data_IF_176756757695
#
_entry.id   IF_176756757695
#
_cell.length_a   1.000
_cell.length_b   1.000
_cell.length_c   1.000
_cell.angle_alpha   90.00
_cell.angle_beta   90.00
_cell.angle_gamma   90.00
#
_symmetry.space_group_name_H-M   'P 1'
#
loop_
_entity.id
_entity.type
_entity.pdbx_description
1 polymer ?
#
# COMPACT_ATOMS: atom_id res chain seq x y z
N UNK A 1 0.38 -29.34 70.42
CA UNK A 1 1.72 -28.67 69.93
C UNK A 1 0.86 -27.58 68.99
N UNK A 2 0.83 -26.46 69.16
CA UNK A 2 0.42 -25.03 68.82
C UNK A 2 1.40 -24.99 67.69
N UNK A 3 0.60 -24.73 66.45
CA UNK A 3 1.36 -24.10 64.72
C UNK A 3 2.65 -23.22 65.34
N UNK A 4 3.17 -22.85 65.57
CA UNK A 4 4.47 -21.59 65.56
C UNK A 4 3.88 -20.65 64.80
N UNK A 5 4.18 -19.31 64.39
CA UNK A 5 3.96 -18.24 63.89
C UNK A 5 4.55 -18.53 62.73
N UNK A 6 5.72 -19.27 62.37
CA UNK A 6 6.30 -19.27 61.45
C UNK A 6 5.62 -20.39 60.25
N UNK A 7 4.84 -21.50 60.94
CA UNK A 7 3.80 -22.22 59.78
C UNK A 7 2.96 -21.70 59.51
N UNK A 8 2.42 -20.34 59.95
CA UNK A 8 0.93 -19.78 59.50
C UNK A 8 1.31 -18.59 58.73
N UNK A 9 3.12 -18.08 58.98
CA UNK A 9 3.48 -17.17 57.92
C UNK A 9 3.85 -18.14 56.42
N UNK A 10 4.48 -19.22 56.55
CA UNK A 10 4.45 -19.84 54.81
C UNK A 10 3.38 -20.35 54.13
N UNK A 11 2.38 -21.00 55.24
CA UNK A 11 1.11 -21.40 54.32
C UNK A 11 0.04 -19.58 54.06
N UNK A 12 0.00 -18.65 54.89
CA UNK A 12 -0.01 -17.49 54.36
C UNK A 12 0.91 -17.04 52.71
N UNK A 13 2.27 -16.88 52.74
CA UNK A 13 3.03 -16.63 52.22
C UNK A 13 2.98 -17.44 50.59
N UNK A 14 2.28 -18.79 50.22
CA UNK A 14 1.95 -19.95 49.71
C UNK A 14 0.82 -19.02 49.12
N UNK A 15 -0.43 -19.31 49.90
CA UNK A 15 -1.43 -18.48 49.17
C UNK A 15 -1.38 -17.40 48.08
N UNK A 16 -0.63 -16.44 48.99
CA UNK A 16 -0.23 -15.40 48.52
C UNK A 16 0.49 -15.16 46.95
N UNK A 17 1.29 -16.18 47.08
CA UNK A 17 2.27 -16.79 45.52
C UNK A 17 1.23 -17.23 44.77
N UNK A 18 0.48 -18.21 45.34
CA UNK A 18 -0.32 -18.78 44.42
C UNK A 18 -1.17 -18.08 43.74
N UNK A 19 -1.82 -16.70 44.61
CA UNK A 19 -2.98 -15.85 43.86
C UNK A 19 -2.17 -14.46 43.40
N UNK A 20 -0.84 -14.40 43.46
CA UNK A 20 -0.07 -13.27 43.46
C UNK A 20 0.39 -13.44 41.40
N UNK A 21 1.15 -14.65 41.31
CA UNK A 21 1.41 -14.87 39.71
C UNK A 21 0.03 -14.64 38.55
N UNK A 22 -1.03 -15.14 38.67
CA UNK A 22 -1.68 -14.86 38.06
C UNK A 22 -2.41 -13.46 37.95
N UNK A 23 -2.50 -12.87 39.05
CA UNK A 23 -2.65 -11.11 39.30
C UNK A 23 -1.74 -10.93 38.15
N UNK A 24 -0.73 -10.23 38.59
CA UNK A 24 0.62 -9.83 37.80
C UNK A 24 0.70 -10.20 36.30
N UNK A 25 0.60 -11.47 35.94
CA UNK A 25 -0.23 -12.26 34.79
C UNK A 25 -0.87 -11.17 34.31
N UNK A 26 -2.33 -10.94 34.43
CA UNK A 26 -3.03 -10.54 33.70
C UNK A 26 -2.66 -8.59 34.27
N UNK A 27 -1.94 -8.64 34.98
CA UNK A 27 -1.93 -6.67 34.66
C UNK A 27 -0.77 -6.61 33.71
N UNK A 28 0.26 -7.62 33.72
CA UNK A 28 1.24 -7.10 32.42
C UNK A 28 0.84 -7.50 31.10
N UNK A 29 -0.45 -8.41 31.12
CA UNK A 29 -0.97 -9.19 29.99
C UNK A 29 -1.69 -7.69 29.54
N UNK A 30 -2.43 -6.69 30.29
CA UNK A 30 -3.23 -5.94 29.88
C UNK A 30 -2.24 -5.04 29.37
N UNK A 31 -1.37 -4.42 30.29
CA UNK A 31 -0.54 -3.26 29.88
C UNK A 31 -0.02 -3.73 27.78
N UNK A 32 0.72 -4.58 28.07
CA UNK A 32 0.78 -4.57 26.86
C UNK A 32 -0.27 -5.28 24.89
N UNK A 33 -1.29 -5.50 26.02
CA UNK A 33 -2.18 -5.80 24.83
C UNK A 33 -2.68 -4.56 24.44
N UNK A 34 -2.62 -3.66 25.49
CA UNK A 34 -2.89 -2.00 25.13
C UNK A 34 -1.99 -1.19 24.29
N UNK A 35 -0.93 -1.56 24.64
CA UNK A 35 -0.06 -0.82 23.87
C UNK A 35 0.10 -1.35 22.38
N UNK A 36 -0.32 -2.62 22.20
CA UNK A 36 -0.10 -2.95 20.96
C UNK A 36 -1.28 -2.44 20.30
N UNK A 37 -2.72 -2.68 20.77
CA UNK A 37 -3.89 -2.45 20.15
C UNK A 37 -3.97 -0.64 19.17
N UNK A 38 -2.78 0.33 20.27
CA UNK A 38 -2.68 1.61 19.62
C UNK A 38 -2.25 1.40 18.49
N UNK A 39 -0.67 0.42 18.39
CA UNK A 39 -0.33 0.59 17.20
C UNK A 39 -0.71 0.35 15.89
N UNK A 40 -1.76 -1.31 16.57
CA UNK A 40 -2.80 -1.65 15.49
C UNK A 40 -3.91 -1.07 14.69
N UNK A 41 -4.47 -0.33 15.70
CA UNK A 41 -5.29 1.01 15.34
C UNK A 41 -4.71 1.64 14.53
N UNK A 42 -3.96 2.37 14.96
CA UNK A 42 -3.25 3.53 14.40
C UNK A 42 -2.46 3.40 12.58
N UNK A 43 -2.39 1.94 12.76
CA UNK A 43 -2.00 1.30 11.34
C UNK A 43 -3.23 0.82 10.68
N UNK A 44 -4.04 0.15 11.21
CA UNK A 44 -5.50 0.11 10.60
C UNK A 44 -6.17 1.18 9.97
N UNK A 45 -5.93 2.49 10.70
CA UNK A 45 -6.58 3.98 10.24
C UNK A 45 -6.17 4.46 8.47
N UNK A 46 -4.69 4.08 8.47
CA UNK A 46 -3.68 4.35 7.72
C UNK A 46 -4.46 3.62 6.84
N UNK A 47 -4.65 2.93 6.42
CA UNK A 47 -4.97 1.42 5.69
C UNK A 47 -6.49 1.55 5.05
N UNK A 48 -7.11 2.04 6.06
CA UNK A 48 -8.41 2.24 5.46
C UNK A 48 -8.23 3.67 5.13
N UNK A 49 -7.66 5.01 5.21
CA UNK A 49 -7.27 6.03 4.61
C UNK A 49 -6.93 6.06 2.90
N UNK A 50 -6.40 5.19 2.94
CA UNK A 50 -5.58 4.85 1.52
C UNK A 50 -6.64 4.51 0.65
N UNK A 51 -7.28 3.32 1.19
CA UNK A 51 -8.07 2.57 0.55
C UNK A 51 -9.34 3.30 0.11
N UNK A 52 -9.91 4.23 1.01
CA UNK A 52 -10.81 5.59 0.51
C UNK A 52 -10.39 6.21 -0.30
N UNK A 53 -8.84 6.67 -0.33
CA UNK A 53 -8.43 7.63 -1.21
C UNK A 53 -8.67 7.27 -2.27
N UNK A 54 -8.26 5.47 -2.94
CA UNK A 54 -8.26 4.80 -4.16
C UNK A 54 -9.60 4.56 -4.51
N UNK A 55 -10.33 4.46 -4.15
CA UNK A 55 -11.79 4.47 -4.23
C UNK A 55 -12.04 5.56 -4.52
N UNK A 56 -12.21 6.94 -4.22
CA UNK A 56 -12.33 8.28 -4.56
C UNK A 56 -11.74 8.47 -6.11
N UNK A 57 -10.37 7.89 -6.15
CA UNK A 57 -9.65 8.28 -7.25
C UNK A 57 -10.26 7.50 -8.21
N UNK A 58 -10.88 6.40 -7.73
CA UNK A 58 -11.30 5.22 -8.92
C UNK A 58 -12.69 6.14 -9.49
N UNK A 59 -13.52 6.74 -8.39
CA UNK A 59 -15.12 7.59 -9.02
C UNK A 59 -14.40 9.02 -9.59
N UNK A 60 -13.34 9.39 -9.37
CA UNK A 60 -12.87 10.40 -10.38
C UNK A 60 -12.30 10.26 -11.88
N UNK A 61 -11.99 9.10 -11.70
CA UNK A 61 -11.29 8.73 -12.90
C UNK A 61 -12.53 8.49 -13.90
N UNK A 62 -13.54 8.11 -13.64
CA UNK A 62 -15.00 7.38 -14.01
C UNK A 62 -15.73 8.87 -15.13
N UNK A 63 -16.22 8.48 -16.17
CA UNK A 63 -16.72 10.27 -16.76
C UNK A 63 -17.52 10.87 -15.82
N UNK A 64 -17.70 12.02 -15.64
CA UNK A 64 -18.76 13.10 -14.94
C UNK A 64 -20.57 12.67 -15.79
N UNK A 65 -21.33 12.34 -14.89
CA UNK A 65 -22.76 12.12 -15.67
C UNK A 65 -23.87 13.26 -14.24
N UNK A 66 -24.51 13.39 -14.48
CA UNK A 66 -25.83 14.14 -13.61
C UNK A 66 -25.50 13.30 -12.79
N UNK A 67 -25.59 11.37 -12.48
CA UNK A 67 -26.06 10.51 -11.59
C UNK A 67 -25.15 10.00 -10.40
N UNK A 68 -23.84 10.22 -10.93
CA UNK A 68 -22.55 10.30 -10.35
C UNK A 68 -21.92 11.69 -9.90
N UNK A 69 -22.41 13.20 -10.03
CA UNK A 69 -21.97 14.22 -9.35
C UNK A 69 -21.93 13.89 -8.00
N UNK A 70 -22.91 13.70 -6.82
CA UNK A 70 -23.09 13.38 -5.66
C UNK A 70 -21.67 12.65 -5.31
N UNK A 71 -21.36 11.53 -5.74
CA UNK A 71 -20.11 10.58 -5.65
C UNK A 71 -18.78 11.07 -5.40
N UNK A 72 -18.62 12.38 -6.78
CA UNK A 72 -17.55 12.53 -7.29
C UNK A 72 -17.21 14.12 -6.05
N UNK A 73 -18.49 14.55 -5.67
CA UNK A 73 -18.38 15.78 -4.56
C UNK A 73 -18.02 14.75 -3.16
N UNK A 74 -18.39 13.88 -3.04
CA UNK A 74 -17.80 12.80 -1.91
C UNK A 74 -16.22 12.67 -2.44
N UNK A 75 -15.98 12.05 -3.43
CA UNK A 75 -14.68 11.32 -3.74
C UNK A 75 -13.71 12.71 -3.13
N UNK A 76 -14.14 14.03 -3.54
CA UNK A 76 -13.18 15.49 -3.51
C UNK A 76 -12.60 15.45 -2.17
N UNK A 77 -14.22 15.61 -1.25
CA UNK A 77 -14.45 15.93 0.24
C UNK A 77 -13.22 14.58 0.43
N UNK A 78 -13.26 13.93 0.11
CA UNK A 78 -12.72 12.29 0.66
C UNK A 78 -10.91 12.67 0.49
N UNK A 79 -10.42 12.96 -0.52
CA UNK A 79 -9.50 13.16 -0.70
C UNK A 79 -9.08 14.34 -0.03
N UNK A 80 -9.93 15.35 0.18
CA UNK A 80 -9.44 16.78 1.43
C UNK A 80 -8.97 16.44 2.51
N UNK A 81 -10.02 15.16 3.00
CA UNK A 81 -9.97 15.16 4.02
C UNK A 81 -8.98 13.98 4.91
N UNK A 82 -8.16 13.68 3.50
CA UNK A 82 -6.67 12.54 3.95
C UNK A 82 -5.68 12.55 3.24
N UNK A 83 -5.86 14.15 2.64
CA UNK A 83 -4.58 14.23 1.78
C UNK A 83 -4.25 15.70 3.26
N UNK A 84 -2.98 16.22 3.46
CA UNK A 84 -2.02 17.16 3.84
C UNK A 84 -2.22 18.24 3.02
N UNK A 85 -2.22 17.98 1.69
CA UNK A 85 -2.45 19.09 0.71
C UNK A 85 -3.76 18.99 0.21
N UNK A 86 -4.38 20.30 0.43
CA UNK A 86 -5.69 20.07 -0.19
C UNK A 86 -5.83 20.74 -1.50
N UNK A 87 -6.94 20.75 -2.32
CA UNK A 87 -6.81 20.60 -3.51
C UNK A 87 -7.18 21.75 -3.68
N UNK A 88 -6.36 22.58 -4.73
CA UNK A 88 -7.17 24.10 -5.02
C UNK A 88 -8.67 24.15 -5.75
N UNK A 89 -9.20 25.04 -5.14
CA UNK A 89 -10.32 25.32 -5.80
C UNK A 89 -10.35 25.13 -7.19
N UNK A 90 -9.81 25.85 -7.87
CA UNK A 90 -9.19 25.57 -9.77
C UNK A 90 -9.59 23.68 -9.95
N UNK A 91 -8.59 22.92 -9.24
CA UNK A 91 -8.67 21.44 -8.98
C UNK A 91 -10.28 20.94 -8.87
N UNK A 92 -10.40 21.01 -7.89
CA UNK A 92 -11.66 21.07 -7.42
C UNK A 92 -13.12 20.40 -8.41
N UNK A 93 -12.87 22.53 -9.09
CA UNK A 93 -13.98 22.84 -10.26
C UNK A 93 -13.36 21.72 -11.51
N UNK A 94 -12.06 21.53 -11.93
CA UNK A 94 -11.66 20.84 -12.82
C UNK A 94 -12.71 19.44 -12.71
N UNK A 95 -12.30 18.74 -11.43
CA UNK A 95 -12.42 17.58 -10.64
C UNK A 95 -13.91 17.64 -10.91
N UNK A 96 -14.93 18.17 -10.96
CA UNK A 96 -15.90 17.71 -10.90
C UNK A 96 -16.54 17.44 -12.60
N UNK A 97 -15.88 18.42 -13.39
CA UNK A 97 -16.45 18.38 -14.72
C UNK A 97 -15.56 17.72 -15.49
N UNK A 98 -14.42 17.07 -15.34
CA UNK A 98 -13.69 16.33 -16.10
C UNK A 98 -13.13 14.74 -15.56
N UNK A 99 -13.16 13.83 -15.89
CA UNK A 99 -12.40 12.69 -15.38
C UNK A 99 -10.96 13.19 -15.48
N UNK A 100 -9.99 12.55 -14.32
CA UNK A 100 -8.58 12.70 -13.78
C UNK A 100 -7.80 12.35 -15.05
N UNK A 101 -7.07 13.44 -15.38
CA UNK A 101 -5.75 13.15 -16.89
C UNK A 101 -5.41 11.54 -16.31
N UNK A 102 -5.17 10.88 -17.05
CA UNK A 102 -4.07 9.14 -17.30
C UNK A 102 -2.73 10.05 -17.38
N UNK A 103 -2.03 8.90 -16.21
CA UNK A 103 -0.55 9.47 -16.40
C UNK A 103 0.03 9.70 -17.46
N UNK A 104 0.60 10.36 -17.90
CA UNK A 104 1.75 10.30 -19.79
C UNK A 104 2.53 9.57 -18.50
N UNK A 105 2.66 8.49 -19.48
CA UNK A 105 4.05 7.80 -18.89
C UNK A 105 5.46 8.31 -19.76
N UNK A 106 5.93 9.48 -19.86
CA UNK A 106 7.15 9.62 -20.30
C UNK A 106 7.89 8.46 -20.47
N UNK A 107 7.76 7.77 -21.16
CA UNK A 107 8.89 6.73 -21.75
C UNK A 107 10.09 8.07 -22.23
N UNK A 108 11.31 8.20 -21.19
CA UNK A 108 12.19 8.74 -21.64
C UNK A 108 13.20 7.33 -22.47
N UNK A 109 13.28 7.71 -24.00
CA UNK A 109 13.22 6.90 -24.78
C UNK A 109 14.64 6.99 -24.32
N UNK A 110 15.45 6.28 -23.27
CA UNK A 110 16.90 5.19 -23.35
C UNK A 110 16.76 5.03 -25.14
N UNK A 111 17.56 5.74 -26.30
CA UNK A 111 17.93 4.74 -27.75
C UNK A 111 18.73 3.85 -27.04
N UNK A 112 17.98 2.87 -26.09
CA UNK A 112 18.37 0.92 -26.91
C UNK A 112 17.23 1.39 -27.84
N UNK A 113 17.33 1.55 -28.74
CA UNK A 113 16.98 0.95 -30.32
C UNK A 113 16.72 -0.51 -29.84
N UNK A 114 15.11 -1.08 -29.32
CA UNK A 114 14.96 -2.15 -29.50
C UNK A 114 14.77 -2.55 -31.07
N UNK A 115 15.86 -2.86 -31.39
CA UNK A 115 15.66 -3.63 -32.73
C UNK A 115 15.67 -4.74 -32.31
N UNK A 116 13.88 -5.21 -32.60
CA UNK A 116 13.45 -6.11 -32.50
C UNK A 116 14.13 -7.53 -33.48
N UNK A 117 14.52 -8.28 -32.24
CA UNK A 117 15.60 -9.51 -32.63
C UNK A 117 15.45 -10.02 -33.67
N UNK A 118 15.20 -9.88 -35.17
CA UNK A 118 16.13 -10.14 -36.36
C UNK A 118 17.26 -10.03 -35.99
N UNK A 119 18.18 -11.39 -35.93
CA UNK A 119 19.03 -11.79 -35.49
C UNK A 119 20.00 -12.11 -36.80
N UNK A 120 20.25 -10.73 -37.83
CA UNK A 120 20.30 -10.54 -38.98
C UNK A 120 21.62 -11.89 -38.74
N UNK A 121 21.68 -12.91 -39.98
CA UNK A 121 23.26 -13.35 -40.17
C UNK A 121 24.46 -12.45 -40.72
N UNK A 122 25.38 -12.12 -39.56
CA UNK A 122 26.52 -11.59 -39.91
C UNK A 122 27.65 -12.48 -40.16
N UNK A 123 28.35 -12.43 -41.23
CA UNK A 123 30.41 -12.50 -41.63
C UNK A 123 30.87 -12.25 -40.40
N UNK A 124 32.44 -12.54 -40.36
CA UNK A 124 33.11 -12.56 -39.71
C UNK A 124 33.80 -11.10 -39.59
N UNK A 125 33.15 -10.50 -40.19
CA UNK A 125 33.53 -8.92 -40.49
C UNK A 125 32.95 -7.75 -40.45
N UNK A 126 31.60 -8.57 -39.49
CA UNK A 126 30.51 -7.70 -39.22
C UNK A 126 29.43 -7.40 -40.64
N UNK A 127 29.26 -7.44 -42.17
CA UNK A 127 28.59 -7.46 -42.64
C UNK A 127 27.44 -8.15 -42.90
N UNK A 128 26.32 -7.95 -43.28
CA UNK A 128 24.92 -8.19 -43.19
C UNK A 128 25.17 -9.51 -44.42
N UNK A 129 24.70 -10.37 -44.17
CA UNK A 129 24.49 -11.56 -45.40
C UNK A 129 23.10 -11.36 -45.99
N UNK A 130 22.98 -11.03 -47.30
CA UNK A 130 21.75 -10.50 -48.21
C UNK A 130 21.84 -12.17 -48.88
N UNK A 131 20.49 -12.32 -49.71
CA UNK A 131 19.81 -13.44 -50.61
C UNK A 131 20.56 -12.86 -51.55
N UNK A 132 20.16 -13.60 -52.87
CA UNK A 132 20.59 -13.45 -54.39
C UNK A 132 19.79 -12.15 -54.73
N UNK A 133 18.50 -11.40 -54.26
CA UNK A 133 17.45 -10.30 -54.25
C UNK A 133 18.39 -9.72 -53.83
N UNK A 134 19.15 -9.52 -52.89
CA UNK A 134 19.38 -8.45 -51.97
C UNK A 134 18.68 -8.12 -50.71
N UNK A 135 18.40 -8.98 -50.29
CA UNK A 135 17.40 -8.94 -49.02
C UNK A 135 17.97 -9.45 -47.73
N UNK A 136 18.72 -9.15 -46.62
CA UNK A 136 19.07 -9.48 -45.22
C UNK A 136 18.64 -10.88 -45.17
N UNK A 137 19.36 -11.70 -44.55
CA UNK A 137 18.98 -12.80 -44.06
C UNK A 137 19.18 -12.63 -42.74
N UNK A 138 17.69 -13.39 -41.72
CA UNK A 138 17.00 -13.38 -40.54
C UNK A 138 17.21 -14.82 -39.96
N UNK A 139 17.55 -15.19 -38.99
CA UNK A 139 17.03 -16.11 -38.28
C UNK A 139 15.61 -16.28 -38.01
N UNK A 140 14.97 -17.20 -38.71
CA UNK A 140 13.66 -17.30 -37.70
C UNK A 140 13.84 -17.96 -36.39
N UNK A 141 12.94 -17.44 -35.38
CA UNK A 141 12.63 -18.57 -34.08
C UNK A 141 12.20 -20.15 -34.15
#
# INVERSE_FOLDING_TARGET
MSKDAWDKADIVAKIFATLLVPVLLTVAGTYYNNAMKEKEQLQKDKEISLKNIEIAVGILNAKPTSDNQSLRDWAINTINKYSEIKLSLEAIKLLKERPLPKPQVIYKENPITIIEAATFLTDEKGNKLTDEQGRPLTTEK
#
